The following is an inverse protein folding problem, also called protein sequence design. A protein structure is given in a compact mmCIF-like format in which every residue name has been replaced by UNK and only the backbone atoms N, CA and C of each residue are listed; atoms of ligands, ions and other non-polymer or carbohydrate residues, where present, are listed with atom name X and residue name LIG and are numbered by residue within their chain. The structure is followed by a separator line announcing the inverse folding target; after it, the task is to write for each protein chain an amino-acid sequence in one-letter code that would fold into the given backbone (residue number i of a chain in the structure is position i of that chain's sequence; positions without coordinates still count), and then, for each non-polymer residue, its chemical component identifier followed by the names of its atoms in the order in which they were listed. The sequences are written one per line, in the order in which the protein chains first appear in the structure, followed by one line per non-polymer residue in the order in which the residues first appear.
data_IF_545242147137
#
_entry.id   IF_545242147137
#
_cell.length_a   1.000
_cell.length_b   1.000
_cell.length_c   1.000
_cell.angle_alpha   90.00
_cell.angle_beta   90.00
_cell.angle_gamma   90.00
#
_symmetry.space_group_name_H-M   'P 1'
#
loop_
_entity.id
_entity.type
_entity.pdbx_description
1 polymer ?
#
# COMPACT_ATOMS: atom_id res chain seq x y z
N UNK A 1 23.28 -44.38 22.49
CA UNK A 1 21.89 -44.81 21.14
C UNK A 1 21.05 -44.70 22.01
N UNK A 2 20.12 -43.67 21.97
CA UNK A 2 19.36 -42.62 21.13
C UNK A 2 17.67 -43.23 20.82
N UNK A 3 16.83 -42.68 21.71
CA UNK A 3 15.85 -43.43 21.23
C UNK A 3 14.84 -41.82 21.20
N UNK A 4 14.84 -41.21 20.36
CA UNK A 4 14.26 -40.07 19.46
C UNK A 4 12.89 -40.78 19.55
N UNK A 5 11.77 -40.48 20.59
CA UNK A 5 10.27 -40.16 20.68
C UNK A 5 10.06 -38.87 20.59
N UNK A 6 9.19 -38.53 19.35
CA UNK A 6 8.52 -37.25 18.99
C UNK A 6 7.84 -36.79 19.99
N UNK A 7 8.46 -35.46 19.74
CA UNK A 7 7.51 -34.32 21.02
C UNK A 7 6.08 -33.85 19.75
N UNK A 8 5.06 -34.66 20.90
CA UNK A 8 3.46 -34.13 20.40
C UNK A 8 3.41 -32.87 21.31
N UNK A 9 3.64 -32.23 20.53
CA UNK A 9 3.35 -30.36 21.20
C UNK A 9 1.81 -30.27 21.65
N UNK A 10 1.20 -30.68 22.00
CA UNK A 10 0.48 -30.63 23.34
C UNK A 10 -0.26 -29.23 23.40
N UNK A 11 -1.74 -28.79 23.36
CA UNK A 11 -2.24 -27.29 23.41
C UNK A 11 -2.64 -27.26 24.65
N UNK A 12 -3.05 -25.96 25.13
CA UNK A 12 -3.33 -25.66 26.57
C UNK A 12 -5.00 -25.47 26.09
N UNK A 13 -5.60 -26.15 26.40
CA UNK A 13 -7.69 -26.40 26.00
C UNK A 13 -8.06 -24.70 26.36
N UNK A 14 -7.50 -24.01 27.21
CA UNK A 14 -7.96 -22.79 27.45
C UNK A 14 -7.21 -21.64 26.72
N UNK A 15 -6.10 -21.70 26.40
CA UNK A 15 -5.74 -20.74 25.99
C UNK A 15 -5.07 -21.40 24.64
N UNK A 16 -5.39 -22.63 24.17
CA UNK A 16 -4.74 -23.13 22.62
C UNK A 16 -3.59 -22.64 22.73
N UNK A 17 -2.22 -22.36 23.61
CA UNK A 17 -1.13 -22.20 22.82
C UNK A 17 -0.45 -23.39 23.15
N UNK A 18 0.76 -23.62 21.92
CA UNK A 18 1.79 -25.02 22.16
C UNK A 18 2.65 -24.48 23.23
N UNK A 19 2.67 -25.89 23.93
CA UNK A 19 3.61 -25.73 25.75
C UNK A 19 5.32 -25.80 24.65
N UNK A 20 6.07 -24.74 25.93
CA UNK A 20 7.47 -25.32 25.47
C UNK A 20 7.98 -25.99 26.53
N UNK A 21 8.79 -27.38 26.09
CA UNK A 21 9.16 -28.88 26.76
C UNK A 21 10.20 -28.21 27.70
N UNK A 22 10.68 -26.93 28.00
CA UNK A 22 12.01 -26.81 29.17
C UNK A 22 11.33 -26.26 30.33
N UNK A 23 10.77 -25.17 30.21
CA UNK A 23 10.13 -24.49 31.55
C UNK A 23 9.18 -24.44 32.17
N UNK A 24 7.98 -25.65 31.78
CA UNK A 24 6.81 -25.46 32.49
C UNK A 24 6.40 -27.23 33.19
N UNK A 25 6.13 -26.95 34.52
CA UNK A 25 5.59 -27.75 35.20
C UNK A 25 4.20 -28.07 35.06
N UNK A 26 4.06 -29.42 34.09
CA UNK A 26 2.66 -29.99 33.96
C UNK A 26 2.24 -30.50 35.32
N UNK A 27 0.73 -30.16 35.24
CA UNK A 27 -0.29 -30.93 36.27
C UNK A 27 -1.41 -31.99 35.13
N UNK A 28 -1.69 -33.10 36.00
CA UNK A 28 -1.97 -34.58 35.41
C UNK A 28 -3.67 -34.30 36.01
N UNK A 29 -4.62 -34.65 35.58
CA UNK A 29 -5.59 -34.84 35.52
C UNK A 29 -5.77 -36.27 36.13
N UNK A 30 -6.79 -36.47 37.16
CA UNK A 30 -6.68 -37.55 37.74
C UNK A 30 -7.82 -38.85 37.10
N UNK A 31 -8.58 -38.22 36.43
CA UNK A 31 -9.69 -39.26 35.65
C UNK A 31 -9.44 -40.25 34.43
N UNK A 32 -8.97 -41.04 35.14
CA UNK A 32 -8.64 -42.69 34.78
C UNK A 32 -7.43 -42.61 33.31
N UNK A 33 -7.43 -43.77 32.77
CA UNK A 33 -6.64 -43.98 31.56
C UNK A 33 -7.41 -43.49 30.62
N UNK A 34 -6.82 -42.20 30.07
CA UNK A 34 -7.30 -41.75 28.93
C UNK A 34 -7.63 -39.93 29.15
N UNK A 35 -7.65 -39.32 30.18
CA UNK A 35 -7.70 -38.11 30.38
C UNK A 35 -6.69 -37.29 30.34
N UNK A 36 -5.85 -36.88 28.90
CA UNK A 36 -4.68 -36.93 28.49
C UNK A 36 -4.65 -34.75 28.15
N UNK A 37 -5.48 -34.70 29.59
CA UNK A 37 -5.63 -33.00 29.76
C UNK A 37 -4.74 -32.34 30.39
N UNK A 38 -3.63 -31.85 30.36
CA UNK A 38 -2.63 -31.12 30.91
C UNK A 38 -3.11 -29.81 31.40
N UNK A 39 -2.80 -29.31 32.76
CA UNK A 39 -2.92 -27.47 33.05
C UNK A 39 -1.18 -27.23 33.54
N UNK A 40 -0.96 -25.95 32.68
CA UNK A 40 0.15 -24.88 32.83
C UNK A 40 0.67 -24.58 34.53
N UNK A 41 1.44 -24.77 35.71
CA UNK A 41 1.54 -24.08 36.51
C UNK A 41 1.12 -21.89 36.16
N UNK A 42 2.28 -21.87 35.19
CA UNK A 42 2.23 -20.23 34.50
C UNK A 42 0.78 -19.88 34.19
N UNK A 43 -0.47 -20.41 34.08
CA UNK A 43 -1.48 -19.93 34.02
C UNK A 43 -2.62 -19.45 35.58
N UNK A 44 -1.60 -19.63 36.19
CA UNK A 44 -1.49 -18.75 38.24
C UNK A 44 -1.19 -17.52 38.09
N UNK A 45 -0.42 -16.84 36.93
CA UNK A 45 0.08 -15.24 36.73
C UNK A 45 -0.76 -14.50 36.41
N UNK A 46 -2.11 -14.86 35.85
CA UNK A 46 -2.93 -13.90 35.33
C UNK A 46 -3.75 -13.17 37.00
N UNK A 47 -3.05 -12.56 37.27
CA UNK A 47 -3.50 -11.63 38.36
C UNK A 47 -4.88 -11.65 39.49
N UNK A 48 -5.62 -12.71 39.35
CA UNK A 48 -6.96 -13.32 40.24
C UNK A 48 -6.55 -14.25 41.57
N UNK A 49 -6.05 -13.49 42.23
CA UNK A 49 -6.85 -14.12 43.69
C UNK A 49 -7.44 -14.20 44.48
N UNK A 50 -8.32 -15.46 44.28
CA UNK A 50 -9.13 -16.21 45.15
C UNK A 50 -8.30 -17.64 44.63
N UNK A 51 -7.53 -18.47 44.90
CA UNK A 51 -7.42 -20.06 44.98
C UNK A 51 -5.60 -19.97 46.10
N UNK A 52 -6.03 -19.03 47.17
CA UNK A 52 -5.49 -19.79 48.64
C UNK A 52 -5.47 -21.36 48.72
N UNK A 53 -4.47 -22.46 48.60
CA UNK A 53 -4.77 -23.52 48.98
C UNK A 53 -4.79 -23.36 50.52
N UNK A 54 -6.39 -24.87 51.15
CA UNK A 54 -6.32 -24.62 52.23
C UNK A 54 -6.44 -26.04 52.18
N UNK A 55 -4.86 -26.89 53.08
CA UNK A 55 -4.21 -28.26 52.92
C UNK A 55 -5.05 -28.53 54.16
N UNK A 56 -5.27 -29.99 54.53
CA UNK A 56 -4.60 -31.09 55.14
C UNK A 56 -5.19 -32.06 55.01
N UNK A 57 -3.76 -33.22 55.21
CA UNK A 57 -3.11 -34.44 55.19
C UNK A 57 -3.76 -35.54 53.98
N UNK A 58 -4.57 -35.40 53.73
CA UNK A 58 -5.18 -36.45 52.63
C UNK A 58 -5.04 -36.38 51.07
N UNK A 59 -4.67 -35.26 50.68
CA UNK A 59 -4.31 -35.32 49.12
C UNK A 59 -5.23 -34.62 48.24
N UNK A 60 -5.11 -33.47 47.46
CA UNK A 60 -6.22 -32.84 46.85
C UNK A 60 -6.53 -33.81 45.18
N UNK A 61 -7.10 -33.61 44.94
CA UNK A 61 -7.67 -33.99 43.29
C UNK A 61 -8.91 -33.44 42.60
N UNK A 62 -8.04 -33.20 41.86
CA UNK A 62 -9.04 -32.90 40.59
C UNK A 62 -9.93 -33.18 39.62
N UNK A 63 -10.39 -32.57 39.00
CA UNK A 63 -11.31 -33.56 37.78
C UNK A 63 -12.03 -32.20 36.77
N UNK A 64 -11.93 -32.78 35.30
CA UNK A 64 -12.76 -31.91 34.38
C UNK A 64 -14.26 -31.77 34.36
N UNK A 65 -14.50 -31.18 33.54
CA UNK A 65 -16.28 -30.72 33.30
C UNK A 65 -16.89 -32.22 32.93
N UNK A 66 -15.84 -32.80 32.39
CA UNK A 66 -16.64 -34.20 31.36
C UNK A 66 -16.31 -35.50 32.40
N UNK A 67 -15.22 -35.37 33.21
CA UNK A 67 -15.20 -36.36 34.45
C UNK A 67 -15.88 -36.42 35.86
N UNK A 68 -16.20 -34.94 36.20
CA UNK A 68 -17.53 -34.67 36.77
C UNK A 68 -18.92 -35.47 36.65
N UNK A 69 -19.12 -36.04 35.21
CA UNK A 69 -20.40 -36.99 35.16
C UNK A 69 -20.23 -38.07 35.75
N UNK A 70 -19.29 -38.66 35.91
CA UNK A 70 -18.65 -40.52 35.65
C UNK A 70 -18.45 -40.62 37.49
N UNK A 71 -19.06 -39.62 38.15
CA UNK A 71 -18.77 -39.69 39.59
C UNK A 71 -19.88 -40.46 40.04
N UNK A 72 -19.54 -41.90 40.44
CA UNK A 72 -20.54 -42.46 40.80
C UNK A 72 -20.33 -42.82 42.46
N UNK A 73 -21.42 -42.54 42.82
CA UNK A 73 -21.51 -42.24 45.10
C UNK A 73 -21.01 -43.55 45.49
N UNK A 74 -19.60 -43.41 46.19
CA UNK A 74 -19.72 -44.44 47.41
C UNK A 74 -20.20 -44.39 48.33
N UNK A 75 -21.79 -45.00 48.84
CA UNK A 75 -22.03 -44.89 49.84
C UNK A 75 -20.89 -45.66 50.87
N UNK A 76 -20.31 -44.60 51.81
CA UNK A 76 -19.70 -44.90 52.97
C UNK A 76 -19.39 -44.02 53.93
N UNK A 77 -20.55 -44.12 55.14
CA UNK A 77 -20.60 -43.22 56.64
C UNK A 77 -19.63 -42.81 56.75
N UNK A 78 -18.79 -41.83 57.03
CA UNK A 78 -18.04 -42.00 58.31
C UNK A 78 -18.18 -40.06 58.28
N UNK A 79 -18.10 -39.45 58.90
CA UNK A 79 -18.41 -37.67 59.48
C UNK A 79 -17.00 -36.85 58.80
N UNK A 80 -17.56 -36.85 57.47
CA UNK A 80 -16.55 -35.82 56.74
C UNK A 80 -17.28 -35.47 55.58
N UNK A 81 -17.19 -33.78 55.25
CA UNK A 81 -18.03 -33.17 53.81
C UNK A 81 -17.91 -34.21 52.78
N UNK A 82 -19.67 -33.82 52.84
CA UNK A 82 -20.08 -34.57 51.37
C UNK A 82 -19.54 -34.24 49.71
N UNK A 83 -19.52 -34.95 49.34
CA UNK A 83 -19.31 -35.15 47.92
C UNK A 83 -20.10 -33.58 47.10
N UNK A 84 -21.53 -33.63 47.75
CA UNK A 84 -22.20 -32.75 47.47
C UNK A 84 -22.33 -31.62 47.89
N UNK A 85 -21.46 -31.41 48.79
CA UNK A 85 -21.42 -29.95 49.52
C UNK A 85 -19.95 -29.39 48.99
N UNK A 86 -19.38 -30.32 48.60
CA UNK A 86 -17.89 -29.68 47.48
C UNK A 86 -18.92 -29.39 46.34
N UNK A 87 -19.17 -29.55 45.42
CA UNK A 87 -19.89 -29.23 44.31
C UNK A 87 -20.78 -27.72 44.50
N UNK A 88 -21.50 -27.64 45.35
CA UNK A 88 -22.38 -26.53 45.54
C UNK A 88 -21.41 -25.86 45.80
N UNK A 89 -20.21 -25.42 46.27
CA UNK A 89 -19.34 -24.36 47.14
C UNK A 89 -18.61 -24.47 45.30
N UNK A 90 -18.18 -25.23 44.90
CA UNK A 90 -17.53 -24.68 43.69
C UNK A 90 -18.85 -24.47 42.86
N UNK A 91 -19.45 -24.12 42.29
CA UNK A 91 -20.80 -23.85 41.78
C UNK A 91 -21.07 -22.32 42.24
N UNK A 92 -21.20 -22.23 43.08
CA UNK A 92 -20.97 -20.47 43.87
C UNK A 92 -19.79 -20.08 43.80
N UNK A 93 -18.80 -20.74 43.65
CA UNK A 93 -17.43 -20.10 43.08
C UNK A 93 -17.35 -19.84 41.79
N UNK A 94 -17.66 -20.76 41.06
CA UNK A 94 -17.88 -20.12 39.71
C UNK A 94 -19.06 -18.86 38.78
N UNK A 95 -19.83 -18.73 39.87
CA UNK A 95 -20.97 -17.95 39.27
C UNK A 95 -20.25 -16.29 40.15
N UNK A 96 -19.20 -16.52 41.19
CA UNK A 96 -18.37 -15.22 41.54
C UNK A 96 -17.40 -14.89 40.68
N UNK A 97 -16.81 -15.87 39.89
CA UNK A 97 -15.78 -15.47 39.27
C UNK A 97 -16.39 -15.25 37.38
N UNK A 98 -17.42 -15.56 37.12
CA UNK A 98 -18.24 -15.14 36.35
C UNK A 98 -18.50 -13.78 36.27
N UNK A 99 -19.02 -13.37 37.46
CA UNK A 99 -19.73 -11.79 37.73
C UNK A 99 -18.25 -10.77 37.49
N UNK A 100 -17.27 -11.60 38.57
CA UNK A 100 -15.85 -10.60 37.86
C UNK A 100 -15.28 -10.59 36.58
N UNK A 101 -15.19 -11.65 35.79
CA UNK A 101 -14.61 -11.89 34.54
C UNK A 101 -15.33 -10.53 34.03
N UNK A 102 -16.57 -10.81 34.14
CA UNK A 102 -17.56 -9.84 33.02
C UNK A 102 -16.97 -8.33 33.42
N UNK A 103 -16.67 -8.01 34.91
CA UNK A 103 -16.06 -6.62 35.28
C UNK A 103 -14.30 -6.72 34.88
N UNK A 104 -13.40 -6.97 34.21
CA UNK A 104 -12.15 -7.21 34.10
C UNK A 104 -12.02 -7.09 32.85
N UNK A 105 -13.00 -7.99 31.63
CA UNK A 105 -13.29 -7.82 30.57
C UNK A 105 -13.68 -6.67 30.19
N UNK A 106 -14.80 -5.95 30.97
CA UNK A 106 -15.11 -4.17 30.44
C UNK A 106 -14.02 -3.54 30.88
N UNK A 107 -13.00 -3.27 31.64
CA UNK A 107 -11.94 -2.73 32.00
C UNK A 107 -10.93 -3.32 31.01
N UNK A 108 -10.52 -4.39 30.44
CA UNK A 108 -9.49 -4.40 29.10
C UNK A 108 -9.95 -3.90 28.00
N UNK A 109 -11.26 -4.01 28.22
CA UNK A 109 -11.49 -3.53 26.97
C UNK A 109 -11.75 -2.27 27.12
N UNK A 110 -12.51 -1.12 28.13
CA UNK A 110 -11.85 0.35 28.39
C UNK A 110 -10.00 0.91 28.01
N UNK A 111 -9.09 -0.14 29.00
CA UNK A 111 -7.67 0.69 28.98
C UNK A 111 -7.47 0.16 27.24
N UNK A 112 -7.90 -0.86 26.82
CA UNK A 112 -7.37 -1.66 25.31
C UNK A 112 -8.27 -0.27 24.26
N UNK A 113 -9.41 -0.03 24.43
CA UNK A 113 -9.77 1.16 23.87
C UNK A 113 -9.03 2.72 23.87
N UNK A 114 -9.14 2.80 25.41
CA UNK A 114 -8.24 4.04 25.37
C UNK A 114 -6.82 4.22 24.83
N UNK A 115 -5.91 3.00 25.05
CA UNK A 115 -4.55 3.02 24.34
C UNK A 115 -4.44 3.35 23.14
N UNK A 116 -5.53 2.76 22.30
CA UNK A 116 -6.24 2.86 20.61
C UNK A 116 -5.98 3.85 20.38
N UNK A 117 -6.95 4.67 21.26
CA UNK A 117 -7.26 6.14 20.92
C UNK A 117 -6.22 7.22 21.18
N UNK A 118 -5.38 6.62 22.00
CA UNK A 118 -4.44 7.60 22.20
C UNK A 118 -3.20 7.18 21.03
N UNK A 119 -2.73 6.08 20.85
CA UNK A 119 -2.23 5.68 19.81
C UNK A 119 -2.34 6.23 18.18
N UNK A 120 -3.58 6.35 17.99
CA UNK A 120 -4.82 6.79 17.12
C UNK A 120 -4.48 8.26 17.30
N UNK A 121 -4.06 8.88 18.23
CA UNK A 121 -4.21 10.23 18.39
C UNK A 121 -2.84 10.91 18.12
N UNK A 122 -1.39 9.81 18.37
CA UNK A 122 -0.53 10.26 18.38
C UNK A 122 0.03 10.13 16.89
N UNK A 123 -0.34 9.18 16.06
CA UNK A 123 -0.36 8.77 14.57
C UNK A 123 -0.59 10.39 14.02
N UNK A 124 -1.96 10.96 14.48
CA UNK A 124 -2.46 12.27 13.76
C UNK A 124 -1.53 12.89 13.89
N UNK A 125 -0.29 12.78 14.74
CA UNK A 125 1.02 14.04 14.45
C UNK A 125 1.65 13.96 13.25
N UNK A 126 1.76 12.59 12.31
CA UNK A 126 2.74 12.07 11.40
C UNK A 126 2.69 12.94 10.16
N UNK A 127 1.29 13.98 10.09
CA UNK A 127 0.98 14.63 8.86
C UNK A 127 0.61 15.85 9.13
N UNK A 128 1.20 16.87 8.12
CA UNK A 128 1.02 17.98 7.91
C UNK A 128 -0.72 18.33 7.85
N UNK A 129 -0.38 19.69 9.27
CA UNK A 129 -2.02 19.79 9.37
C UNK A 129 -2.44 20.98 9.06
N UNK A 130 -2.12 21.54 8.05
CA UNK A 130 -2.35 23.03 6.96
C UNK A 130 -2.09 22.91 5.75
N UNK A 131 -2.92 23.38 4.88
CA UNK A 131 -2.63 24.26 3.97
C UNK A 131 -1.94 25.72 3.92
N UNK A 132 -0.59 25.75 3.57
CA UNK A 132 -0.42 27.14 3.89
C UNK A 132 -1.01 28.28 2.95
N UNK A 133 -1.95 28.90 3.64
CA UNK A 133 -3.48 29.91 2.70
C UNK A 133 -2.27 31.18 2.12
N UNK A 134 -1.29 31.58 2.58
CA UNK A 134 -0.37 32.56 2.73
C UNK A 134 1.06 32.21 2.07
N UNK A 135 1.29 32.89 1.17
CA UNK A 135 2.96 32.06 0.99
C UNK A 135 3.62 33.21 1.09
N UNK A 136 4.22 33.29 1.87
CA UNK A 136 5.50 34.16 2.61
C UNK A 136 6.73 33.70 1.36
N UNK A 137 7.27 34.96 0.80
CA UNK A 137 8.53 34.66 0.00
C UNK A 137 9.56 33.95 0.72
N UNK A 138 10.18 34.59 2.21
CA UNK A 138 11.10 33.77 3.30
C UNK A 138 10.43 32.61 3.59
N UNK A 139 9.55 31.79 3.59
CA UNK A 139 8.97 30.37 3.19
C UNK A 139 9.64 29.28 2.13
N UNK A 140 9.45 30.44 1.01
CA UNK A 140 9.75 29.74 -0.01
C UNK A 140 10.90 30.03 -0.25
N UNK A 141 11.95 30.45 -0.08
CA UNK A 141 13.36 30.65 0.23
C UNK A 141 14.18 29.56 1.30
N UNK A 142 13.44 29.36 2.30
CA UNK A 142 13.77 28.45 3.58
C UNK A 142 13.54 26.88 2.67
N UNK A 143 12.95 26.89 2.03
CA UNK A 143 12.00 25.70 0.92
C UNK A 143 13.05 24.85 0.19
N UNK A 144 13.65 26.20 -0.64
CA UNK A 144 14.81 25.88 -1.77
C UNK A 144 15.58 25.82 -1.12
N UNK A 145 16.04 26.36 -0.35
CA UNK A 145 17.43 25.91 0.55
C UNK A 145 17.38 24.65 0.61
N UNK A 146 16.16 24.55 1.43
CA UNK A 146 16.26 22.72 2.60
C UNK A 146 16.75 21.83 1.15
N UNK A 147 15.59 22.18 0.12
CA UNK A 147 15.54 21.10 -1.07
C UNK A 147 17.12 21.27 -1.59
N UNK A 148 18.18 22.50 -1.96
CA UNK A 148 19.29 22.59 -2.09
C UNK A 148 19.89 21.62 -1.54
N UNK A 149 20.17 22.02 -0.33
CA UNK A 149 20.96 21.28 0.53
C UNK A 149 20.71 19.99 0.45
N UNK A 150 19.39 19.40 1.19
CA UNK A 150 19.56 18.28 1.71
C UNK A 150 18.38 16.96 0.69
N UNK A 151 18.18 17.57 -0.52
CA UNK A 151 17.63 16.92 -1.26
C UNK A 151 18.26 16.38 -2.63
N UNK A 152 19.27 17.63 -2.78
CA UNK A 152 20.11 17.62 -3.90
C UNK A 152 22.20 17.53 -3.52
N UNK A 153 21.94 17.56 -2.12
CA UNK A 153 23.35 17.81 -1.62
C UNK A 153 24.34 18.60 -2.30
N UNK A 154 23.93 19.85 -2.34
CA UNK A 154 24.42 20.80 -3.29
C UNK A 154 24.78 21.89 -2.12
N UNK A 155 25.84 22.69 -2.00
CA UNK A 155 25.63 24.12 -1.72
C UNK A 155 26.31 25.51 -2.83
N UNK A 156 25.54 26.22 -2.60
CA UNK A 156 25.90 27.43 -3.69
C UNK A 156 27.13 27.44 -4.38
N UNK A 157 28.05 26.93 -3.94
CA UNK A 157 29.37 27.25 -4.61
C UNK A 157 29.57 26.11 -5.99
N UNK A 158 28.88 25.28 -5.95
CA UNK A 158 28.97 23.71 -6.76
C UNK A 158 27.56 23.60 -6.91
N UNK A 159 26.36 24.47 -7.09
CA UNK A 159 25.05 24.48 -7.52
C UNK A 159 25.09 25.25 -9.13
N UNK A 160 24.80 24.05 -9.96
CA UNK A 160 24.32 24.47 -11.22
C UNK A 160 22.71 24.81 -11.41
N UNK A 161 22.64 25.82 -12.65
CA UNK A 161 21.56 25.66 -12.78
C UNK A 161 20.25 25.09 -12.90
N UNK A 162 20.47 23.62 -13.42
CA UNK A 162 19.79 22.39 -12.80
C UNK A 162 19.56 22.19 -11.75
N UNK A 163 20.37 22.07 -10.44
CA UNK A 163 20.40 21.86 -9.33
C UNK A 163 19.10 22.85 -8.79
N UNK A 164 19.42 24.35 -9.28
CA UNK A 164 18.57 25.55 -9.00
C UNK A 164 17.17 25.28 -9.33
N UNK A 165 16.71 24.50 -10.67
CA UNK A 165 15.26 23.94 -11.16
C UNK A 165 15.29 22.71 -9.95
N UNK A 166 15.61 22.19 -9.82
CA UNK A 166 15.17 21.10 -9.04
C UNK A 166 14.42 21.22 -7.75
N UNK A 167 15.93 22.49 -7.27
CA UNK A 167 15.41 22.89 -5.58
C UNK A 167 14.01 23.75 -5.73
N UNK A 168 14.09 24.59 -7.03
CA UNK A 168 12.96 24.84 -7.34
C UNK A 168 11.32 24.20 -7.13
N UNK A 169 11.79 22.74 -8.12
CA UNK A 169 10.43 21.89 -8.21
C UNK A 169 10.11 21.40 -7.45
N UNK A 170 10.87 21.06 -6.28
CA UNK A 170 10.85 20.27 -5.13
C UNK A 170 10.12 21.18 -4.21
N UNK A 171 10.46 22.22 -4.22
CA UNK A 171 9.63 23.21 -3.34
C UNK A 171 8.53 23.59 -3.48
N UNK A 172 8.14 23.27 -5.28
CA UNK A 172 6.71 23.88 -5.77
C UNK A 172 5.68 22.60 -5.16
N UNK A 173 6.68 21.50 -5.31
CA UNK A 173 5.72 20.39 -4.98
C UNK A 173 5.36 20.06 -3.56
N UNK A 174 6.10 20.10 -2.44
CA UNK A 174 5.43 20.54 -1.28
C UNK A 174 4.22 20.88 -1.14
N UNK A 175 4.01 22.53 -1.85
CA UNK A 175 2.81 22.44 -2.10
C UNK A 175 1.58 22.14 -2.34
N UNK A 176 1.72 21.35 -3.37
CA UNK A 176 0.75 20.32 -4.06
C UNK A 176 0.69 19.13 -3.07
N UNK A 177 1.82 18.23 -2.64
CA UNK A 177 1.72 17.08 -1.99
C UNK A 177 0.63 16.77 -0.79
N UNK A 178 0.16 18.09 -0.22
CA UNK A 178 -0.52 18.28 1.12
C UNK A 178 -1.81 18.52 0.61
N UNK A 179 -1.72 19.25 -0.06
CA UNK A 179 -3.89 19.11 -1.39
C UNK A 179 -4.00 17.56 -1.91
N UNK A 180 -3.16 17.46 -2.95
CA UNK A 180 -3.10 15.83 -3.52
C UNK A 180 -3.53 14.89 -2.30
N UNK A 181 -2.86 14.87 -0.88
CA UNK A 181 -3.08 14.05 0.32
C UNK A 181 -4.45 13.94 0.61
N UNK A 182 -4.81 15.46 1.22
CA UNK A 182 -6.19 15.99 1.03
C UNK A 182 -7.72 15.19 0.25
N UNK A 183 -7.07 15.41 -0.95
CA UNK A 183 -8.21 15.82 -2.04
C UNK A 183 -8.47 13.88 -2.05
N UNK A 184 -7.06 13.08 -2.17
CA UNK A 184 -7.52 11.79 -1.90
C UNK A 184 -8.04 11.15 -0.97
N UNK A 185 -8.08 11.77 0.49
CA UNK A 185 -8.89 11.45 1.59
C UNK A 185 -10.30 11.93 1.59
N UNK A 186 -10.25 13.16 1.21
CA UNK A 186 -11.65 13.48 0.83
C UNK A 186 -12.56 12.66 -0.07
N UNK A 187 -11.82 12.10 -1.25
CA UNK A 187 -12.74 11.18 -2.02
C UNK A 187 -13.13 9.56 -2.00
N UNK A 188 -11.83 9.32 -0.83
CA UNK A 188 -12.61 8.11 0.10
C UNK A 188 -13.47 7.86 1.17
N UNK A 189 -13.71 9.38 2.23
CA UNK A 189 -14.48 10.04 3.22
C UNK A 189 -15.78 9.48 2.34
N UNK A 190 -16.17 10.87 1.41
CA UNK A 190 -17.13 10.80 0.66
C UNK A 190 -17.37 9.85 -0.23
N UNK A 191 -16.35 8.89 -0.50
CA UNK A 191 -16.80 7.98 -1.68
C UNK A 191 -17.41 8.48 -2.68
N UNK A 192 -17.37 9.60 -3.40
CA UNK A 192 -18.61 9.70 -4.77
C UNK A 192 -18.39 9.11 -6.10
N UNK A 193 -18.76 9.05 -6.67
CA UNK A 193 -18.56 8.38 -8.27
C UNK A 193 -17.09 8.89 -8.88
N UNK A 194 -16.35 7.95 -9.15
CA UNK A 194 -15.36 8.48 -9.97
C UNK A 194 -14.90 8.28 -10.99
N UNK A 195 -14.51 9.28 -12.21
CA UNK A 195 -14.37 8.76 -13.25
C UNK A 195 -12.74 8.87 -13.88
N UNK A 196 -12.54 7.86 -14.87
CA UNK A 196 -11.21 7.13 -15.13
C UNK A 196 -11.24 7.40 -16.34
N UNK A 197 -10.33 8.59 -17.01
CA UNK A 197 -9.75 8.88 -18.17
C UNK A 197 -9.14 7.81 -18.83
N UNK A 198 -8.76 7.14 -19.55
CA UNK A 198 -7.99 6.17 -20.00
C UNK A 198 -7.33 6.55 -21.42
N UNK A 199 -6.31 6.56 -21.99
CA UNK A 199 -5.18 7.70 -22.56
C UNK A 199 -4.20 7.03 -22.72
N UNK A 200 -3.67 6.39 -23.91
CA UNK A 200 -1.74 5.85 -24.22
C UNK A 200 -0.98 7.16 -24.41
N UNK A 201 -2.16 8.40 -24.53
CA UNK A 201 -1.47 9.59 -24.56
C UNK A 201 -1.59 10.41 -23.35
N UNK A 202 -0.71 11.37 -23.14
CA UNK A 202 -0.93 12.51 -22.81
C UNK A 202 0.28 13.39 -22.54
N UNK A 203 0.26 14.94 -23.48
CA UNK A 203 0.79 15.84 -23.81
C UNK A 203 0.51 16.81 -22.51
N UNK A 204 1.15 16.24 -21.57
CA UNK A 204 1.89 17.11 -20.46
C UNK A 204 2.06 18.27 -20.89
N UNK A 205 3.36 18.66 -21.16
CA UNK A 205 4.39 19.43 -21.37
C UNK A 205 5.28 19.52 -20.34
N UNK A 206 6.09 20.63 -19.84
CA UNK A 206 6.58 21.65 -18.38
C UNK A 206 5.53 21.66 -17.41
N UNK A 207 5.78 21.24 -16.17
CA UNK A 207 4.60 21.40 -15.07
C UNK A 207 4.72 22.23 -14.12
N UNK A 208 6.27 22.79 -14.43
CA UNK A 208 6.51 23.87 -12.96
C UNK A 208 5.69 24.63 -12.79
N UNK A 209 5.62 25.56 -14.28
CA UNK A 209 4.61 27.00 -13.99
C UNK A 209 2.85 26.86 -13.87
N UNK A 210 3.07 25.65 -14.73
CA UNK A 210 1.20 25.19 -14.48
C UNK A 210 1.10 25.05 -13.09
N UNK A 211 2.12 24.51 -12.28
CA UNK A 211 1.80 24.00 -10.99
C UNK A 211 1.68 24.95 -9.85
N UNK A 212 2.36 26.41 -10.41
CA UNK A 212 2.75 27.88 -10.06
C UNK A 212 1.29 28.53 -9.83
N UNK A 213 0.70 28.41 -11.30
CA UNK A 213 -0.03 29.09 -11.61
C UNK A 213 -1.90 29.05 -10.99
N UNK A 214 -2.00 27.17 -11.03
CA UNK A 214 -2.97 26.69 -10.52
C UNK A 214 -2.88 26.43 -8.81
N UNK A 215 -1.60 26.39 -8.08
CA UNK A 215 -2.27 26.85 -6.68
C UNK A 215 -1.60 28.38 -6.22
N UNK A 216 -1.72 29.03 -7.03
CA UNK A 216 -1.57 30.79 -7.06
C UNK A 216 -0.84 31.04 -6.32
N UNK A 217 0.75 31.00 -6.84
CA UNK A 217 1.72 31.04 -5.64
C UNK A 217 3.55 31.48 -7.09
N UNK A 218 3.16 31.97 -8.35
CA UNK A 218 3.51 32.49 -9.32
C UNK A 218 4.44 33.41 -8.64
N UNK A 219 3.52 34.40 -8.46
CA UNK A 219 3.99 35.44 -7.31
C UNK A 219 5.48 35.62 -6.28
N UNK A 220 4.76 34.97 -5.37
CA UNK A 220 5.82 34.59 -4.38
C UNK A 220 7.19 33.73 -5.03
N UNK A 221 7.07 32.68 -5.42
CA UNK A 221 7.97 32.00 -6.46
C UNK A 221 9.11 33.03 -7.37
N UNK A 222 8.24 34.07 -8.01
CA UNK A 222 9.35 35.01 -8.86
C UNK A 222 9.79 36.09 -7.67
N UNK A 223 9.19 36.35 -6.89
CA UNK A 223 10.26 37.21 -5.71
C UNK A 223 11.32 36.14 -5.14
N UNK A 224 10.72 35.38 -4.82
CA UNK A 224 11.92 34.79 -3.81
C UNK A 224 13.22 34.28 -4.83
N UNK A 225 12.77 33.66 -5.78
CA UNK A 225 14.10 33.90 -6.86
C UNK A 225 14.92 34.68 -7.16
N UNK A 226 13.94 35.96 -7.49
CA UNK A 226 14.96 37.28 -7.55
C UNK A 226 15.59 37.83 -6.27
N UNK A 227 15.37 37.65 -5.17
CA UNK A 227 15.79 38.01 -4.35
C UNK A 227 17.08 36.95 -3.60
N UNK A 228 17.20 35.91 -4.43
CA UNK A 228 18.51 34.99 -4.22
C UNK A 228 19.22 35.19 -5.46
N UNK A 229 19.23 36.14 -6.67
CA UNK A 229 19.81 35.92 -7.83
C UNK A 229 19.55 35.69 -8.67
N UNK A 230 18.40 34.74 -8.76
CA UNK A 230 18.11 33.68 -9.71
C UNK A 230 17.06 34.35 -10.58
N UNK A 231 16.96 33.86 -12.22
CA UNK A 231 15.95 34.18 -13.13
C UNK A 231 15.22 32.22 -13.29
N UNK A 232 13.71 33.13 -12.64
CA UNK A 232 12.71 32.07 -12.41
C UNK A 232 12.31 31.51 -14.40
N UNK A 233 12.75 32.42 -15.11
CA UNK A 233 12.42 32.05 -16.78
C UNK A 233 13.58 31.08 -17.09
N UNK A 234 14.61 31.38 -16.93
CA UNK A 234 15.67 30.07 -16.86
C UNK A 234 15.60 29.22 -16.42
N UNK A 235 15.41 28.81 -15.16
CA UNK A 235 14.88 27.86 -14.49
C UNK A 235 13.36 27.03 -15.22
N UNK A 236 12.43 27.33 -15.71
CA UNK A 236 11.51 27.15 -16.15
C UNK A 236 11.73 26.17 -17.79
N UNK A 237 12.83 26.81 -18.16
CA UNK A 237 13.12 26.69 -19.63
C UNK A 237 14.27 25.40 -19.10
N UNK A 238 14.71 25.06 -18.00
CA UNK A 238 15.60 24.09 -17.80
C UNK A 238 14.55 22.60 -17.83
N UNK A 239 13.06 22.64 -17.62
CA UNK A 239 12.27 21.61 -17.85
C UNK A 239 12.09 20.89 -18.71
N UNK A 240 12.32 19.90 -18.98
CA UNK A 240 11.93 18.90 -20.06
C UNK A 240 10.43 18.68 -20.22
N UNK A 241 9.92 18.37 -21.10
CA UNK A 241 8.40 18.21 -21.68
C UNK A 241 8.42 16.88 -21.34
N UNK A 242 7.37 16.32 -20.55
CA UNK A 242 7.06 14.99 -20.80
C UNK A 242 6.30 14.12 -21.67
N UNK A 243 7.63 13.20 -22.33
CA UNK A 243 7.41 12.23 -23.51
C UNK A 243 6.25 11.54 -23.23
N UNK A 244 5.04 12.03 -22.83
CA UNK A 244 4.24 10.92 -22.69
C UNK A 244 2.70 10.94 -24.08
N UNK A 245 3.00 11.77 -24.71
CA UNK A 245 2.41 12.15 -25.76
C UNK A 245 2.72 12.67 -27.01
N UNK A 246 1.93 12.68 -28.21
CA UNK A 246 2.80 13.01 -29.69
C UNK A 246 1.96 14.44 -30.33
N UNK A 247 0.45 14.40 -29.77
CA UNK A 247 -0.73 15.46 -30.70
C UNK A 247 -1.60 15.47 -30.10
N UNK A 248 -2.84 15.78 -30.93
CA UNK A 248 -3.90 16.79 -30.07
C UNK A 248 -5.11 15.56 -29.64
N UNK A 249 -4.75 14.21 -29.62
CA UNK A 249 -5.19 13.57 -28.61
C UNK A 249 -4.48 13.72 -26.73
N UNK A 250 -3.29 13.35 -26.98
CA UNK A 250 -2.91 13.81 -26.08
C UNK A 250 -2.76 14.70 -25.48
N UNK A 251 -2.98 16.29 -26.21
CA UNK A 251 -3.18 17.44 -25.28
C UNK A 251 -4.36 17.26 -24.68
N UNK A 252 -5.37 16.70 -25.54
CA UNK A 252 -6.91 16.83 -25.45
C UNK A 252 -6.97 16.16 -23.90
N UNK A 253 -6.36 14.80 -23.74
CA UNK A 253 -6.63 14.40 -22.62
C UNK A 253 -5.52 15.50 -21.47
N UNK A 254 -4.55 15.80 -21.57
CA UNK A 254 -3.98 16.84 -21.01
C UNK A 254 -4.97 18.14 -20.02
N UNK A 255 -5.63 18.73 -21.20
CA UNK A 255 -6.90 19.68 -20.96
C UNK A 255 -8.03 19.04 -19.93
N UNK A 256 -8.44 18.11 -20.33
CA UNK A 256 -9.25 17.30 -19.54
C UNK A 256 -9.10 16.84 -18.13
N UNK A 257 -7.69 16.75 -18.07
CA UNK A 257 -7.06 16.42 -16.31
C UNK A 257 -7.16 17.72 -16.04
N UNK A 258 -6.55 18.68 -16.13
CA UNK A 258 -6.56 19.99 -15.65
C UNK A 258 -8.29 20.41 -15.54
N UNK A 259 -9.09 20.72 -16.88
CA UNK A 259 -10.22 20.82 -16.47
C UNK A 259 -11.37 20.30 -15.18
N UNK A 260 -10.95 18.49 -14.80
CA UNK A 260 -11.40 17.96 -13.98
C UNK A 260 -11.28 18.52 -12.71
N UNK A 261 -10.11 18.62 -12.55
CA UNK A 261 -9.14 19.40 -11.34
C UNK A 261 -9.62 20.36 -10.84
N UNK A 262 -9.87 21.75 -11.51
CA UNK A 262 -10.59 22.74 -11.86
C UNK A 262 -12.14 22.66 -11.08
N UNK A 263 -12.67 21.69 -11.65
CA UNK A 263 -13.94 21.62 -11.57
C UNK A 263 -14.21 21.03 -10.58
N UNK A 264 -13.15 20.47 -9.42
CA UNK A 264 -13.58 19.66 -7.70
C UNK A 264 -14.41 18.23 -8.55
N UNK A 265 -13.98 17.93 -9.91
CA UNK A 265 -14.87 16.50 -10.29
C UNK A 265 -13.66 14.89 -9.36
N UNK A 266 -13.69 14.22 -9.25
CA UNK A 266 -13.22 13.19 -9.06
C UNK A 266 -13.00 12.32 -9.99
N UNK A 267 -11.47 12.28 -10.60
CA UNK A 267 -11.18 12.01 -11.79
C UNK A 267 -9.55 11.38 -11.77
N UNK A 268 -9.18 9.97 -12.29
CA UNK A 268 -7.81 10.05 -12.84
C UNK A 268 -7.75 9.86 -14.13
N UNK A 269 -6.71 10.63 -14.31
CA UNK A 269 -6.29 9.58 -15.72
C UNK A 269 -4.90 8.49 -15.42
N UNK A 270 -5.39 7.50 -16.69
CA UNK A 270 -4.55 6.23 -16.68
C UNK A 270 -3.90 6.26 -17.85
N UNK A 271 -2.83 6.26 -17.88
CA UNK A 271 -1.72 5.82 -18.87
C UNK A 271 -0.59 4.92 -18.96
N UNK A 272 0.19 5.17 -20.05
CA UNK A 272 1.58 4.56 -19.72
C UNK A 272 2.65 5.52 -19.77
N UNK A 273 3.87 5.19 -18.35
CA UNK A 273 5.31 6.10 -18.59
C UNK A 273 5.54 5.77 -19.10
N UNK A 274 5.90 6.10 -20.58
CA UNK A 274 6.83 6.26 -21.76
C UNK A 274 8.75 6.41 -21.23
N UNK A 275 9.58 5.82 -21.70
CA UNK A 275 10.63 6.06 -20.95
C UNK A 275 11.42 6.89 -22.07
N UNK A 276 10.95 7.03 -23.42
CA UNK A 276 11.97 7.17 -24.30
C UNK A 276 10.87 8.37 -25.48
N UNK A 277 9.53 8.71 -24.90
CA UNK A 277 8.43 9.28 -25.59
C UNK A 277 8.25 8.84 -27.18
N UNK A 278 7.88 9.84 -27.91
CA UNK A 278 8.10 9.12 -29.08
C UNK A 278 9.23 9.22 -30.40
N UNK A 279 10.01 10.88 -30.22
CA UNK A 279 11.05 10.93 -30.77
C UNK A 279 11.64 12.18 -30.24
N UNK A 280 13.19 12.96 -30.51
CA UNK A 280 13.42 14.02 -30.49
C UNK A 280 13.74 14.16 -32.04
N UNK A 281 13.19 15.31 -32.71
CA UNK A 281 12.89 15.90 -33.97
C UNK A 281 14.60 16.95 -33.99
N UNK A 282 15.38 16.26 -34.80
CA UNK A 282 16.77 17.49 -35.58
C UNK A 282 16.55 17.45 -36.64
N UNK A 283 16.84 18.48 -37.23
CA UNK A 283 17.19 19.10 -38.50
C UNK A 283 19.01 18.78 -38.68
N UNK A 284 19.00 17.76 -39.78
CA UNK A 284 20.52 17.75 -39.83
C UNK A 284 20.63 17.66 -41.76
N UNK A 285 21.62 18.78 -42.05
CA UNK A 285 21.48 18.68 -43.78
C UNK A 285 20.20 19.21 -44.35
N UNK A 286 19.09 19.49 -43.61
CA UNK A 286 17.72 19.81 -44.34
C UNK A 286 16.95 18.87 -44.36
N UNK A 287 16.87 17.63 -43.74
CA UNK A 287 16.88 16.70 -43.10
C UNK A 287 16.27 16.04 -42.23
N UNK A 288 15.06 15.47 -41.60
CA UNK A 288 14.43 15.10 -40.18
C UNK A 288 15.45 13.99 -40.08
N UNK A 289 15.90 13.85 -38.79
CA UNK A 289 16.76 12.84 -37.78
C UNK A 289 16.01 12.70 -36.58
N UNK A 290 15.73 11.49 -36.12
CA UNK A 290 15.10 11.35 -35.07
C UNK A 290 15.86 10.23 -33.97
N UNK A 291 15.92 11.41 -32.90
CA UNK A 291 17.06 11.05 -31.42
C UNK A 291 15.65 10.53 -30.21
N UNK A 292 16.26 9.25 -29.49
CA UNK A 292 15.12 9.06 -28.26
C UNK A 292 14.79 10.13 -27.57
N UNK A 293 13.82 10.72 -27.01
CA UNK A 293 13.73 11.41 -26.27
C UNK A 293 14.06 11.00 -25.15
N UNK A 294 14.93 11.68 -24.32
CA UNK A 294 15.42 11.30 -22.62
C UNK A 294 14.89 12.04 -21.60
N UNK A 295 13.86 12.73 -22.06
CA UNK A 295 12.98 13.27 -20.57
C UNK A 295 13.22 12.78 -19.07
N UNK A 296 13.73 11.41 -19.03
CA UNK A 296 13.92 10.86 -17.30
C UNK A 296 15.00 10.97 -17.44
N UNK A 297 16.18 11.53 -18.07
CA UNK A 297 17.88 10.94 -17.98
C UNK A 297 17.93 11.61 -16.31
N UNK A 298 17.40 12.49 -16.11
CA UNK A 298 18.05 13.56 -15.16
C UNK A 298 16.77 13.47 -13.90
N UNK A 299 15.59 12.29 -14.02
CA UNK A 299 14.54 12.25 -13.06
C UNK A 299 13.35 13.08 -13.53
N UNK A 300 12.48 12.70 -12.93
CA UNK A 300 11.06 13.73 -12.94
C UNK A 300 10.88 13.82 -11.75
N UNK A 301 10.89 15.10 -10.69
CA UNK A 301 10.27 15.44 -9.86
C UNK A 301 8.66 15.66 -9.98
N UNK A 302 8.12 15.42 -10.84
CA UNK A 302 6.74 15.46 -10.34
C UNK A 302 5.93 14.10 -10.33
N UNK A 303 6.72 13.30 -10.49
CA UNK A 303 6.29 11.62 -10.19
C UNK A 303 6.51 11.33 -8.79
N UNK A 304 5.40 10.06 -8.57
CA UNK A 304 5.55 9.95 -7.58
C UNK A 304 5.91 8.07 -7.58
N UNK A 305 6.40 7.17 -7.91
CA UNK A 305 6.33 5.95 -7.52
C UNK A 305 5.49 5.22 -6.27
N UNK A 306 4.74 4.39 -6.85
CA UNK A 306 4.07 3.32 -5.56
C UNK A 306 4.19 2.19 -6.12
N UNK A 307 5.55 1.34 -5.42
CA UNK A 307 5.80 -0.12 -5.70
C UNK A 307 4.76 -0.89 -4.66
N UNK A 308 4.17 -0.39 -3.56
CA UNK A 308 2.85 -0.69 -2.93
C UNK A 308 1.60 -1.21 -3.51
N UNK A 309 1.52 -0.66 -4.97
CA UNK A 309 0.69 -1.00 -5.78
C UNK A 309 0.91 -1.61 -6.96
N UNK A 310 2.13 -2.25 -7.19
CA UNK A 310 2.33 -3.29 -8.31
C UNK A 310 1.42 -4.37 -8.42
N UNK A 311 0.99 -4.76 -9.95
CA UNK A 311 0.18 -5.26 -10.07
C UNK A 311 0.41 -6.83 -11.26
N UNK A 312 0.15 -7.88 -11.38
CA UNK A 312 0.97 -8.73 -11.90
C UNK A 312 0.01 -8.66 -13.58
N UNK A 313 0.80 -8.00 -14.62
CA UNK A 313 -0.24 -8.51 -15.83
C UNK A 313 0.14 -9.66 -16.62
N UNK A 314 -0.73 -10.50 -16.96
CA UNK A 314 -0.30 -11.68 -18.06
C UNK A 314 -0.79 -11.71 -19.21
N UNK A 315 -0.03 -12.62 -20.09
CA UNK A 315 0.01 -12.79 -21.19
C UNK A 315 0.43 -14.08 -21.86
N UNK A 316 -0.20 -14.35 -23.24
CA UNK A 316 0.29 -15.51 -24.38
C UNK A 316 -0.55 -16.20 -23.32
N UNK A 317 -0.12 -17.19 -23.06
CA UNK A 317 -1.27 -18.83 -22.25
C UNK A 317 -2.07 -19.61 -23.25
N UNK A 318 -2.96 -20.17 -22.61
CA UNK A 318 -4.38 -20.74 -23.19
C UNK A 318 -5.32 -20.67 -22.07
N UNK A 319 -6.46 -20.92 -22.49
CA UNK A 319 -8.01 -21.05 -21.85
C UNK A 319 -8.02 -22.71 -21.76
N UNK A 320 -7.93 -23.15 -20.25
CA UNK A 320 -8.23 -24.52 -20.12
C UNK A 320 -9.78 -24.71 -18.86
N UNK A 321 -11.06 -25.43 -19.65
CA UNK A 321 -12.17 -25.29 -18.85
C UNK A 321 -11.98 -26.20 -17.24
N UNK A 322 -12.34 -25.94 -15.98
CA UNK A 322 -12.12 -26.56 -15.19
C UNK A 322 -13.84 -26.58 -14.19
N UNK A 323 -13.60 -27.34 -13.22
CA UNK A 323 -15.16 -27.18 -12.67
C UNK A 323 -15.38 -26.41 -12.08
N UNK A 324 -14.95 -25.40 -11.98
CA UNK A 324 -15.23 -23.98 -11.15
C UNK A 324 -15.28 -23.12 -12.48
N UNK A 325 -15.27 -23.43 -13.70
CA UNK A 325 -15.39 -22.35 -14.55
C UNK A 325 -14.00 -22.20 -15.48
N UNK A 326 -13.68 -21.66 -16.50
CA UNK A 326 -12.44 -20.86 -17.32
C UNK A 326 -11.88 -20.57 -16.62
N UNK A 327 -10.13 -20.99 -16.82
CA UNK A 327 -8.79 -20.07 -16.31
C UNK A 327 -8.22 -19.99 -17.58
N UNK A 328 -7.52 -19.01 -17.59
CA UNK A 328 -6.68 -18.29 -18.25
C UNK A 328 -5.23 -19.28 -17.67
N UNK A 329 -4.47 -19.58 -17.99
CA UNK A 329 -3.05 -20.68 -17.55
C UNK A 329 -1.98 -20.44 -18.53
N UNK A 330 -1.18 -20.87 -18.17
CA UNK A 330 0.48 -20.94 -18.81
C UNK A 330 0.85 -19.41 -19.65
N UNK A 331 0.53 -18.44 -18.48
CA UNK A 331 0.96 -16.99 -19.04
C UNK A 331 2.46 -16.37 -18.46
N UNK A 332 3.27 -16.01 -19.55
CA UNK A 332 4.00 -14.62 -19.27
C UNK A 332 3.35 -13.67 -18.26
N UNK A 333 3.79 -13.62 -17.46
CA UNK A 333 4.21 -12.69 -16.31
C UNK A 333 4.68 -11.44 -16.61
N UNK A 334 4.41 -9.85 -16.32
CA UNK A 334 5.15 -8.74 -16.75
C UNK A 334 4.03 -7.75 -15.14
N UNK A 335 5.07 -6.58 -14.47
CA UNK A 335 4.74 -6.46 -13.58
C UNK A 335 4.56 -4.73 -13.74
N UNK A 336 3.22 -4.26 -13.47
CA UNK A 336 2.76 -2.69 -13.73
C UNK A 336 2.92 -2.35 -12.41
N UNK A 337 4.07 -1.21 -12.48
CA UNK A 337 4.48 -0.62 -11.11
C UNK A 337 3.88 1.11 -11.44
N UNK A 338 3.07 1.77 -10.66
CA UNK A 338 2.45 2.60 -11.02
C UNK A 338 3.44 3.80 -10.54
N UNK A 339 3.24 5.24 -11.44
CA UNK A 339 3.67 6.17 -11.36
C UNK A 339 2.95 7.43 -11.09
N UNK A 340 2.70 7.95 -10.47
CA UNK A 340 1.40 8.51 -9.55
C UNK A 340 1.89 10.46 -10.08
N UNK A 341 1.10 10.92 -10.78
CA UNK A 341 1.70 12.82 -11.20
C UNK A 341 0.49 13.32 -10.85
N UNK A 342 0.47 13.87 -9.82
CA UNK A 342 -0.22 15.09 -8.92
C UNK A 342 -1.23 16.06 -10.30
N UNK A 343 -2.51 16.30 -10.50
CA UNK A 343 -2.73 17.49 -11.23
C UNK A 343 -3.50 18.60 -10.63
N UNK A 344 -2.89 19.67 -10.15
CA UNK A 344 -3.83 20.85 -9.68
C UNK A 344 -5.04 21.29 -10.26
N UNK A 345 -5.88 21.69 -9.65
CA UNK A 345 -6.95 22.57 -9.90
C UNK A 345 -6.64 23.89 -9.80
N UNK A 346 -7.19 24.36 -10.69
CA UNK A 346 -6.59 26.08 -10.70
C UNK A 346 -8.04 26.46 -9.32
N UNK A 347 -7.07 27.15 -8.22
CA UNK A 347 -7.63 27.86 -7.46
C UNK A 347 -8.80 27.17 -6.65
N UNK A 348 -8.85 26.26 -6.15
CA UNK A 348 -9.63 25.04 -5.75
C UNK A 348 -8.98 23.96 -4.55
N UNK A 349 -7.58 24.46 -4.34
CA UNK A 349 -7.14 23.62 -3.49
C UNK A 349 -7.60 22.00 -4.07
N UNK A 350 -8.10 21.16 -4.98
CA UNK A 350 -8.42 19.84 -5.47
C UNK A 350 -6.90 19.37 -6.30
N UNK A 351 -6.48 18.25 -6.00
CA UNK A 351 -5.27 17.82 -6.49
C UNK A 351 -5.57 16.21 -6.81
N UNK A 352 -5.98 15.98 -8.68
CA UNK A 352 -6.52 14.90 -8.71
C UNK A 352 -5.04 13.99 -9.44
N UNK A 353 -5.03 12.72 -10.28
CA UNK A 353 -3.93 12.10 -10.65
C UNK A 353 -3.83 11.67 -11.44
N UNK A 354 -2.96 11.46 -12.37
CA UNK A 354 -2.50 11.38 -13.55
C UNK A 354 -1.64 9.66 -12.98
N UNK A 355 -2.43 8.52 -13.10
CA UNK A 355 -1.21 7.16 -12.96
C UNK A 355 -1.00 6.75 -14.31
N UNK A 356 0.32 6.58 -14.80
CA UNK A 356 1.42 6.03 -15.34
C UNK A 356 1.73 4.78 -15.02
N UNK A 357 1.07 3.88 -15.80
CA UNK A 357 1.94 2.22 -15.68
C UNK A 357 3.41 2.03 -15.84
N UNK A 358 4.52 1.69 -15.38
CA UNK A 358 5.58 1.45 -16.18
C UNK A 358 5.94 -0.22 -16.25
N UNK A 359 6.15 -0.69 -17.23
CA UNK A 359 6.47 -2.53 -17.15
C UNK A 359 7.15 -2.62 -16.62
N UNK A 360 8.06 -3.73 -15.44
CA UNK A 360 8.94 -4.32 -14.80
C UNK A 360 8.78 -5.68 -15.02
N UNK A 361 9.97 -6.41 -15.26
CA UNK A 361 10.30 -7.91 -15.27
C UNK A 361 9.88 -8.65 -13.86
N UNK A 362 9.43 -9.48 -13.95
CA UNK A 362 8.82 -10.69 -12.66
C UNK A 362 10.14 -11.19 -12.18
N UNK A 363 11.08 -11.13 -13.15
CA UNK A 363 12.91 -11.67 -12.75
C UNK A 363 13.64 -10.81 -11.97
N UNK A 364 13.50 -11.25 -11.06
CA UNK A 364 14.63 -10.60 -9.72
C UNK A 364 15.76 -11.35 -10.29
N UNK A 365 16.73 -10.72 -9.83
CA UNK A 365 18.14 -11.41 -9.95
C UNK A 365 18.58 -12.45 -9.79
N UNK A 366 18.31 -13.75 -10.92
CA UNK A 366 18.58 -15.16 -10.79
C UNK A 366 19.85 -15.85 -11.07
N UNK A 367 20.68 -15.91 -8.96
CA UNK A 367 21.84 -16.19 -9.67
C UNK A 367 21.98 -17.61 -10.04
N UNK A 368 21.16 -18.58 -10.46
CA UNK A 368 21.03 -19.32 -10.87
C UNK A 368 21.68 -18.84 -12.29
N UNK A 369 21.02 -18.54 -12.93
CA UNK A 369 21.17 -18.11 -14.47
C UNK A 369 23.13 -17.84 -14.65
N UNK A 370 22.93 -16.72 -13.41
CA UNK A 370 23.95 -16.02 -14.12
C UNK A 370 25.61 -17.31 -12.95
N UNK A 371 25.31 -18.31 -12.52
CA UNK A 371 26.45 -18.70 -12.23
C UNK A 371 26.42 -20.06 -13.28
N UNK A 372 25.46 -20.11 -13.81
CA UNK A 372 25.22 -20.97 -15.56
C UNK A 372 26.06 -20.14 -16.63
N UNK A 373 25.84 -19.35 -16.48
CA UNK A 373 26.56 -18.45 -17.69
C UNK A 373 25.61 -17.74 -18.41
N UNK A 374 24.43 -18.28 -18.14
CA UNK A 374 23.17 -17.97 -19.20
C UNK A 374 22.61 -16.51 -18.87
N UNK A 375 23.52 -15.36 -18.61
CA UNK A 375 23.65 -13.76 -18.33
C UNK A 375 23.00 -13.37 -19.12
N UNK A 376 23.00 -13.46 -20.50
CA UNK A 376 22.28 -13.07 -21.73
C UNK A 376 21.31 -12.91 -21.84
N UNK A 377 20.42 -14.06 -21.52
CA UNK A 377 18.77 -15.05 -21.54
C UNK A 377 17.70 -13.90 -20.53
N UNK A 378 18.45 -13.92 -19.07
CA UNK A 378 18.08 -13.18 -18.24
C UNK A 378 17.58 -11.57 -18.39
N UNK A 379 18.74 -11.02 -19.42
CA UNK A 379 19.06 -9.91 -19.42
C UNK A 379 18.01 -9.76 -20.51
N UNK A 380 17.60 -10.64 -21.53
CA UNK A 380 16.63 -10.54 -22.54
C UNK A 380 15.17 -10.27 -22.47
N UNK A 381 14.98 -11.04 -21.70
CA UNK A 381 13.73 -11.35 -20.77
C UNK A 381 13.12 -10.69 -20.09
N UNK A 382 14.20 -9.41 -19.12
CA UNK A 382 13.77 -8.39 -19.31
C UNK A 382 13.88 -7.30 -19.78
N UNK A 383 14.62 -6.90 -20.88
CA UNK A 383 14.13 -6.17 -21.81
C UNK A 383 12.86 -6.17 -22.44
N UNK A 384 12.82 -7.21 -22.52
CA UNK A 384 11.27 -7.96 -23.48
C UNK A 384 10.20 -7.63 -22.76
N UNK A 385 10.27 -7.59 -21.48
CA UNK A 385 9.20 -7.07 -20.17
C UNK A 385 9.13 -5.80 -20.35
N UNK A 386 10.10 -4.91 -20.16
CA UNK A 386 10.12 -3.43 -19.92
C UNK A 386 9.91 -2.64 -21.40
N UNK A 387 10.48 -3.29 -22.40
CA UNK A 387 10.17 -2.68 -24.03
C UNK A 387 8.59 -1.97 -24.06
N UNK A 388 7.99 -2.74 -23.37
CA UNK A 388 6.22 -2.62 -23.27
C UNK A 388 5.99 -0.61 -22.70
N UNK A 389 7.12 -0.52 -21.65
CA UNK A 389 6.81 0.89 -21.45
C UNK A 389 7.69 1.64 -21.83
N UNK A 390 8.78 1.30 -23.36
CA UNK A 390 9.84 2.10 -23.57
C UNK A 390 9.86 3.28 -24.36
N UNK A 391 8.85 3.15 -26.16
CA UNK A 391 8.72 3.97 -26.40
C UNK A 391 6.55 4.06 -27.12
N UNK A 392 6.20 5.43 -27.17
CA UNK A 392 5.39 5.45 -27.94
C UNK A 392 5.07 5.60 -29.04
N UNK A 393 4.04 4.81 -29.21
CA UNK A 393 3.44 4.05 -31.21
C UNK A 393 5.21 3.42 -31.41
N UNK A 394 5.34 1.94 -30.88
CA UNK A 394 6.20 1.71 -32.03
C UNK A 394 5.86 1.15 -33.54
N UNK A 395 7.01 1.39 -34.43
CA UNK A 395 6.62 0.43 -35.43
C UNK A 395 5.83 -0.32 -35.94
N UNK A 396 4.99 -0.45 -36.65
CA UNK A 396 4.01 -1.61 -36.38
C UNK A 396 3.67 -1.42 -37.53
N UNK A 397 4.57 -1.47 -38.92
CA UNK A 397 4.87 -2.64 -40.55
C UNK A 397 5.39 -4.01 -40.20
N UNK A 398 5.69 -3.81 -39.02
CA UNK A 398 6.21 -5.43 -38.68
C UNK A 398 5.35 -6.26 -37.78
N UNK A 399 5.48 -7.56 -37.77
CA UNK A 399 4.31 -8.32 -36.76
C UNK A 399 4.95 -7.69 -35.15
N UNK A 400 5.87 -7.63 -34.90
CA UNK A 400 6.40 -7.98 -33.64
C UNK A 400 5.76 -6.13 -33.27
N UNK A 401 6.09 -5.02 -33.98
CA UNK A 401 5.41 -4.03 -33.77
C UNK A 401 4.29 -3.83 -33.78
N UNK A 402 3.30 -4.64 -34.45
CA UNK A 402 1.61 -4.54 -34.23
C UNK A 402 1.48 -5.95 -32.58
N UNK A 403 2.17 -6.50 -32.47
CA UNK A 403 1.59 -7.35 -31.09
C UNK A 403 2.26 -6.48 -30.01
N UNK A 404 3.72 -5.44 -30.49
CA UNK A 404 3.78 -4.62 -28.87
C UNK A 404 3.10 -3.61 -28.68
N UNK A 405 2.40 -3.18 -29.67
CA UNK A 405 1.09 -2.11 -29.87
C UNK A 405 -0.02 -2.51 -28.95
N UNK A 406 -0.31 -3.79 -29.40
CA UNK A 406 -1.39 -4.67 -28.47
C UNK A 406 -1.12 -5.05 -27.12
N UNK A 407 0.17 -5.23 -26.93
CA UNK A 407 0.62 -5.28 -25.45
C UNK A 407 0.25 -4.17 -25.34
N UNK A 408 0.65 -3.13 -25.28
CA UNK A 408 0.63 -1.86 -24.56
C UNK A 408 -0.76 -1.44 -24.24
N UNK A 409 -1.55 -1.77 -25.08
CA UNK A 409 -3.17 -1.48 -25.07
C UNK A 409 -3.76 -2.51 -23.87
N UNK A 410 -3.84 -3.53 -23.96
CA UNK A 410 -3.83 -4.96 -23.02
C UNK A 410 -2.98 -4.55 -21.41
N UNK A 411 -1.96 -4.17 -21.53
CA UNK A 411 -1.04 -3.65 -20.77
C UNK A 411 -1.64 -2.51 -19.45
N UNK A 412 -1.91 -1.50 -20.59
CA UNK A 412 -3.04 -0.35 -19.87
C UNK A 412 -4.38 -0.69 -19.38
N UNK A 413 -5.09 -1.35 -20.07
CA UNK A 413 -6.12 -1.91 -19.34
C UNK A 413 -6.23 -2.97 -18.57
N UNK A 414 -5.64 -3.83 -18.60
CA UNK A 414 -5.59 -4.91 -17.42
C UNK A 414 -5.07 -3.97 -16.20
N UNK A 415 -4.11 -3.40 -16.13
CA UNK A 415 -3.00 -2.89 -15.01
C UNK A 415 -4.55 -1.88 -14.20
N UNK A 416 -5.01 -0.59 -15.46
CA UNK A 416 -6.20 0.28 -14.96
C UNK A 416 -7.38 -0.41 -14.18
N UNK A 417 -7.83 -1.54 -14.83
CA UNK A 417 -9.40 -2.22 -14.32
C UNK A 417 -9.01 -2.67 -13.04
N UNK A 418 -8.24 -3.70 -12.83
CA UNK A 418 -7.34 -4.26 -12.04
C UNK A 418 -7.05 -3.12 -10.55
N UNK A 419 -6.77 -2.11 -10.61
CA UNK A 419 -6.82 -0.96 -10.21
C UNK A 419 -8.03 -0.27 -9.34
N UNK A 420 -9.04 -0.25 -10.94
CA UNK A 420 -10.07 0.28 -10.10
C UNK A 420 -10.66 -0.39 -9.29
N UNK A 421 -11.24 -1.49 -9.31
CA UNK A 421 -11.77 -2.77 -9.43
C UNK A 421 -10.93 -2.93 -7.74
N UNK A 422 -10.17 -3.02 -7.64
CA UNK A 422 -9.03 -2.58 -6.10
C UNK A 422 -9.70 -1.11 -4.87
N UNK A 423 -9.89 -0.14 -5.73
CA UNK A 423 -10.40 0.93 -5.37
C UNK A 423 -12.10 0.88 -4.72
N UNK A 424 -12.99 0.43 -5.57
CA UNK A 424 -14.08 0.16 -5.42
C UNK A 424 -14.43 -0.88 -4.46
N UNK A 425 -13.69 -1.59 -4.35
CA UNK A 425 -13.65 -3.21 -2.87
C UNK A 425 -13.17 -2.47 -1.77
N UNK A 426 -12.21 -1.11 -1.88
CA UNK A 426 -11.43 -0.54 -0.65
C UNK A 426 -12.48 0.47 0.23
N UNK A 427 -12.24 0.49 1.47
CA UNK A 427 -13.29 1.47 2.26
C UNK A 427 -12.34 2.69 2.59
N UNK A 428 -11.27 2.47 3.04
CA UNK A 428 -10.24 3.72 3.26
C UNK A 428 -9.40 3.79 2.19
N UNK A 429 -8.53 4.98 2.16
CA UNK A 429 -7.34 5.46 1.43
C UNK A 429 -6.42 4.63 2.22
N UNK A 430 -5.81 3.95 1.18
CA UNK A 430 -4.27 2.78 1.84
C UNK A 430 -4.77 1.47 2.32
N UNK A 431 -6.05 1.61 2.45
CA UNK A 431 -6.45 -0.09 2.98
C UNK A 431 -6.55 -1.16 1.66
N UNK A 432 -6.33 -2.19 1.56
CA UNK A 432 -6.28 -3.52 0.89
C UNK A 432 -7.55 -4.10 1.36
N UNK A 433 -8.27 -3.72 2.05
CA UNK A 433 -9.62 -4.46 3.15
C UNK A 433 -10.62 -4.36 2.05
N UNK A 434 -11.69 -5.25 1.83
CA UNK A 434 -12.57 -5.52 0.80
C UNK A 434 -13.72 -5.00 1.42
N UNK A 435 -14.28 -4.10 1.29
CA UNK A 435 -15.84 -3.70 1.87
C UNK A 435 -16.73 -3.89 0.65
N UNK A 436 -16.65 -3.80 -0.51
CA UNK A 436 -17.94 -3.81 -1.00
C UNK A 436 -17.41 -6.01 -1.62
N UNK A 437 -17.99 -6.17 -1.84
CA UNK A 437 -18.42 -7.91 -2.66
C UNK A 437 -18.86 -7.95 -3.44
N UNK A 438 -20.13 -7.39 -3.82
CA UNK A 438 -21.02 -6.80 -4.46
C UNK A 438 -20.51 -5.63 -5.90
N UNK A 439 -20.89 -6.22 -7.05
CA UNK A 439 -20.68 -5.00 -8.33
C UNK A 439 -22.22 -4.87 -8.80
N UNK A 440 -22.98 -4.81 -7.77
CA UNK A 440 -24.36 -4.52 -8.14
C UNK A 440 -24.32 -2.58 -8.33
N UNK A 441 -23.22 -2.06 -7.19
CA UNK A 441 -23.48 -0.83 -6.97
C UNK A 441 -22.17 0.26 -8.02
N UNK A 442 -21.51 -0.94 -8.97
CA UNK A 442 -20.05 -0.35 -9.81
C UNK A 442 -20.41 0.63 -10.51
N UNK A 443 -22.00 0.57 -11.41
CA UNK A 443 -21.94 1.30 -12.26
C UNK A 443 -22.43 3.17 -11.77
N UNK A 444 -22.40 2.93 -10.21
CA UNK A 444 -23.28 3.93 -9.37
C UNK A 444 -21.45 4.58 -8.55
N UNK A 445 -20.59 3.52 -8.87
CA UNK A 445 -19.67 4.35 -8.21
C UNK A 445 -18.35 4.73 -9.21
N UNK A 446 -18.82 3.70 -10.35
CA UNK A 446 -17.72 4.06 -11.56
C UNK A 446 -18.30 4.09 -12.94
N UNK A 447 -18.08 5.39 -13.30
CA UNK A 447 -19.07 5.29 -15.05
C UNK A 447 -18.63 3.63 -15.78
N UNK A 448 -20.61 3.48 -16.26
CA UNK A 448 -20.30 3.10 -17.08
C UNK A 448 -20.45 3.76 -18.35
N UNK A 449 -19.55 3.32 -19.12
CA UNK A 449 -19.15 3.84 -20.80
C UNK A 449 -20.41 4.20 -21.56
#
# INVERSE_FOLDING_TARGET
MSQTSKDIIASCGICRQPANPVTDKTVTCSGGPGCGRCFHSFCADLNLTVWAALASDDGLRWFCADCRRHVETPKQESAEITLKDILVRIDRLEAKVDSRCAKCHDQLKSETSEKRDSDEQKRKQISVRGISVLEDVNEIKKGFNRHLHYTLVKDRNVATTRDYYFALAHTVKDHLVSRWIRTQQHYYERDPKRVYYLSLEYYMGRSLQNTMINLGIQTSCDEAMYQMGLDIEELEDLEEDAGLGNGGLGRLAACFLDSMATLGMPAYGYGIRYEYGIFAQKIKNGEQVEEPDDWLRYGNPWEKARPEYMIPIHFYGRVIDTPEGKKWVDTQTVFAMPYDNPIPGYGNNVVNTLRLWSAKSPVDFNLKFFNDGDYIQAVLDRNLAENISRVLYPNDNFFEGKELRLKQEYFMCAATLQDIVRRYKASKFGSRAAVRTSFDDFPNKVPSS
#
